data_IF_276785413043
#
_entry.id   IF_276785413043
#
_cell.length_a   1.000
_cell.length_b   1.000
_cell.length_c   1.000
_cell.angle_alpha   90.00
_cell.angle_beta   90.00
_cell.angle_gamma   90.00
#
_symmetry.space_group_name_H-M   'P 1'
#
loop_
_entity.id
_entity.type
_entity.pdbx_description
1 polymer ?
#
# COMPACT_ATOMS: atom_id res chain seq x y z
N UNK A 1 -7.17 -4.55 -11.00
CA UNK A 1 -6.22 -2.95 -11.42
C UNK A 1 -6.08 -2.43 -12.23
N UNK A 2 -5.98 -0.97 -12.03
CA UNK A 2 -6.37 0.46 -13.27
C UNK A 2 -4.74 0.83 -13.85
N UNK A 3 -4.53 0.84 -14.68
CA UNK A 3 -3.40 1.95 -15.02
C UNK A 3 -3.60 2.96 -16.21
N UNK A 4 -3.52 4.10 -15.80
CA UNK A 4 -3.31 5.50 -16.34
C UNK A 4 -2.21 5.45 -17.17
N UNK A 5 -1.82 6.09 -18.45
CA UNK A 5 -0.92 6.92 -18.81
C UNK A 5 -1.40 8.24 -19.16
N UNK A 6 -0.10 9.02 -18.91
CA UNK A 6 -0.83 10.72 -19.04
C UNK A 6 0.54 10.90 -19.48
N UNK A 7 0.62 12.45 -20.45
CA UNK A 7 1.80 13.35 -20.89
C UNK A 7 2.91 12.78 -19.58
N UNK A 8 2.83 13.09 -18.55
CA UNK A 8 3.94 13.68 -18.01
C UNK A 8 4.32 12.34 -16.93
N UNK A 9 3.24 11.25 -16.91
CA UNK A 9 3.89 9.94 -16.47
C UNK A 9 2.91 8.56 -16.38
N UNK A 10 3.00 7.97 -15.41
CA UNK A 10 2.26 6.70 -15.45
C UNK A 10 1.62 6.42 -14.21
N UNK A 11 0.20 6.09 -13.58
CA UNK A 11 -0.74 5.82 -12.59
C UNK A 11 -0.80 4.32 -12.19
N UNK A 12 -0.47 3.60 -11.83
CA UNK A 12 -0.91 2.63 -11.03
C UNK A 12 -1.91 2.65 -9.81
N UNK A 13 -3.28 1.93 -10.14
CA UNK A 13 -3.75 1.71 -8.52
C UNK A 13 -4.53 0.55 -8.66
N UNK A 14 -4.49 -0.28 -7.16
CA UNK A 14 -4.65 -1.17 -6.72
C UNK A 14 -5.34 -0.89 -5.80
N UNK A 15 -6.79 -1.55 -5.61
CA UNK A 15 -7.97 -1.71 -4.63
C UNK A 15 -7.38 -2.84 -4.26
N UNK A 16 -7.41 -3.41 -3.27
CA UNK A 16 -7.54 -4.49 -2.53
C UNK A 16 -8.69 -4.28 -0.81
N UNK A 17 -9.88 -5.47 -1.11
CA UNK A 17 -9.94 -6.33 0.09
C UNK A 17 -9.33 -7.21 1.05
N UNK A 18 -8.82 -6.80 2.34
CA UNK A 18 -8.47 -7.58 2.98
C UNK A 18 -9.52 -8.23 4.15
N UNK A 19 -9.88 -9.46 3.83
CA UNK A 19 -10.69 -10.02 5.70
C UNK A 19 -9.34 -10.39 6.36
N UNK A 20 -8.77 -10.15 7.35
CA UNK A 20 -8.22 -10.57 8.67
C UNK A 20 -8.83 -11.99 9.40
N UNK A 21 -7.87 -12.99 9.61
CA UNK A 21 -8.86 -14.28 10.47
C UNK A 21 -7.96 -14.37 11.31
N UNK A 22 -8.53 -14.38 12.90
CA UNK A 22 -7.96 -14.88 14.06
C UNK A 22 -6.52 -16.07 13.48
N UNK A 23 -5.67 -15.43 14.39
CA UNK A 23 -4.04 -16.28 14.50
C UNK A 23 -4.90 -17.90 15.48
N UNK A 24 -4.77 -19.02 14.10
CA UNK A 24 -4.82 -20.45 14.59
C UNK A 24 -6.19 -20.42 14.58
N UNK A 25 -7.17 -19.84 13.88
CA UNK A 25 -8.33 -19.95 13.62
C UNK A 25 -8.86 -19.55 12.20
N UNK A 26 -9.70 -19.98 11.52
CA UNK A 26 -10.33 -19.83 10.17
C UNK A 26 -11.72 -18.72 10.28
N UNK A 27 -11.72 -18.41 11.76
CA UNK A 27 -12.90 -17.34 12.19
C UNK A 27 -12.34 -15.40 11.52
N UNK A 28 -13.63 -15.22 10.91
CA UNK A 28 -13.23 -13.85 10.39
C UNK A 28 -12.96 -12.75 11.41
N UNK A 29 -12.56 -11.70 11.50
CA UNK A 29 -11.74 -10.42 12.50
C UNK A 29 -13.39 -9.90 12.47
N UNK A 30 -14.24 -9.55 11.83
CA UNK A 30 -15.92 -8.93 11.73
C UNK A 30 -15.42 -7.64 10.72
N UNK A 31 -14.72 -7.30 10.29
CA UNK A 31 -14.24 -6.19 9.12
C UNK A 31 -13.69 -6.56 8.09
N UNK A 32 -13.57 -5.57 7.12
CA UNK A 32 -12.82 -6.07 5.90
C UNK A 32 -12.29 -4.66 5.90
N UNK A 33 -10.75 -4.87 5.67
CA UNK A 33 -9.78 -3.49 5.55
C UNK A 33 -9.98 -3.36 3.97
N UNK A 34 -10.44 -2.25 3.31
CA UNK A 34 -10.45 -1.42 2.26
C UNK A 34 -9.09 -0.73 1.91
N UNK A 35 -8.32 -1.09 1.19
CA UNK A 35 -7.28 -0.46 0.99
C UNK A 35 -7.10 -0.03 -0.51
N UNK A 36 -6.28 1.11 -0.76
CA UNK A 36 -5.79 1.43 -2.30
C UNK A 36 -4.24 1.88 -2.17
N UNK A 37 -3.54 1.18 -2.99
CA UNK A 37 -2.26 1.09 -3.64
C UNK A 37 -2.22 2.04 -4.69
N UNK A 38 -1.97 3.54 -4.66
CA UNK A 38 -1.67 4.18 -5.86
C UNK A 38 0.39 4.46 -6.06
N UNK A 39 0.52 3.70 -6.84
CA UNK A 39 2.40 4.27 -7.76
C UNK A 39 2.05 4.86 -8.79
N UNK A 40 2.64 6.30 -8.67
CA UNK A 40 3.08 7.14 -9.58
C UNK A 40 4.48 7.12 -10.45
N UNK A 41 4.95 7.00 -11.39
CA UNK A 41 5.77 7.31 -12.22
C UNK A 41 6.07 8.71 -13.16
N UNK A 42 6.91 9.37 -12.53
CA UNK A 42 6.91 10.95 -13.61
C UNK A 42 8.58 10.90 -13.63
N UNK A 43 8.85 11.62 -14.65
CA UNK A 43 10.24 12.31 -14.96
C UNK A 43 10.52 12.90 -13.44
N UNK A 44 11.52 13.27 -13.23
CA UNK A 44 12.56 13.80 -12.09
C UNK A 44 12.36 14.80 -12.21
N UNK A 45 12.45 16.08 -11.21
CA UNK A 45 12.56 17.32 -11.54
C UNK A 45 13.66 18.02 -11.27
N UNK A 46 14.39 16.91 -11.44
CA UNK A 46 16.74 17.00 -11.84
C UNK A 46 17.07 16.07 -12.37
N UNK A 47 17.91 16.46 -13.41
CA UNK A 47 18.70 15.24 -14.01
C UNK A 47 19.46 15.13 -12.88
N UNK A 48 19.97 13.82 -12.99
CA UNK A 48 21.11 12.85 -12.32
C UNK A 48 22.06 14.13 -11.65
N UNK A 49 23.22 13.54 -11.37
CA UNK A 49 24.59 13.99 -11.10
C UNK A 49 25.54 13.83 -12.57
N UNK A 50 24.99 12.96 -13.17
CA UNK A 50 25.69 12.71 -14.58
C UNK A 50 24.95 13.14 -15.42
N UNK A 51 23.81 14.32 -15.43
CA UNK A 51 22.66 14.66 -16.45
C UNK A 51 21.71 13.64 -17.22
N UNK A 52 21.92 12.14 -16.63
CA UNK A 52 20.96 11.34 -16.74
C UNK A 52 19.31 11.83 -17.06
N UNK A 53 18.60 11.50 -17.70
CA UNK A 53 16.99 11.18 -16.94
C UNK A 53 16.97 10.20 -15.97
N UNK A 54 15.58 11.23 -14.95
CA UNK A 54 15.39 10.45 -13.62
C UNK A 54 13.86 10.08 -13.87
N UNK A 55 13.64 8.95 -13.13
CA UNK A 55 12.53 8.82 -12.75
C UNK A 55 12.11 8.81 -11.21
N UNK A 56 11.13 9.81 -10.97
CA UNK A 56 10.43 9.74 -9.48
C UNK A 56 9.68 8.74 -9.46
N UNK A 57 9.69 7.82 -8.44
CA UNK A 57 8.84 7.12 -7.72
C UNK A 57 8.09 7.57 -6.57
N UNK A 58 6.50 7.45 -6.59
CA UNK A 58 5.95 8.24 -5.55
C UNK A 58 5.01 6.99 -5.43
N UNK A 59 5.06 6.32 -4.55
CA UNK A 59 3.94 5.08 -3.28
C UNK A 59 3.02 6.39 -2.18
N UNK A 60 1.62 5.72 -3.04
CA UNK A 60 0.71 6.33 -1.64
C UNK A 60 -0.29 4.92 -1.15
N UNK A 61 -0.42 4.54 -0.19
CA UNK A 61 -1.08 3.46 0.55
C UNK A 61 -2.18 4.49 1.49
N UNK A 62 -3.24 4.16 1.23
CA UNK A 62 -4.15 4.16 2.34
C UNK A 62 -5.28 3.04 2.25
N UNK A 63 -5.45 2.56 4.33
CA UNK A 63 -6.65 2.28 4.17
C UNK A 63 -7.78 2.20 4.66
N UNK A 64 -8.83 1.97 4.95
CA UNK A 64 -10.21 2.01 5.71
C UNK A 64 -10.64 0.83 6.23
N UNK A 65 -11.44 0.54 7.19
CA UNK A 65 -12.56 -0.27 8.07
C UNK A 65 -13.65 -0.30 7.19
N UNK A 66 -14.04 -1.25 7.07
CA UNK A 66 -16.16 -1.60 6.52
C UNK A 66 -16.18 -2.67 7.54
N UNK A 67 -17.07 -2.63 8.11
CA UNK A 67 -17.97 -3.69 9.26
C UNK A 67 -18.19 -4.25 8.24
N UNK A 68 -18.49 -5.45 8.54
CA UNK A 68 -19.32 -6.72 8.31
C UNK A 68 -20.90 -7.06 8.80
N UNK A 69 -21.17 -6.64 9.93
CA UNK A 69 -22.18 -6.84 10.91
C UNK A 69 -21.99 -8.00 11.72
N UNK A 70 -21.14 -9.19 11.44
CA UNK A 70 -20.90 -9.88 12.25
C UNK A 70 -20.36 -9.75 13.28
N UNK A 71 -21.70 -10.13 14.66
CA UNK A 71 -21.22 -10.77 16.16
C UNK A 71 -19.67 -10.78 16.55
N UNK A 72 -18.72 -9.97 16.97
CA UNK A 72 -17.19 -10.94 17.24
C UNK A 72 -17.03 -10.05 18.85
N UNK A 73 -16.38 -10.15 19.30
CA UNK A 73 -15.24 -9.95 20.72
C UNK A 73 -15.03 -8.59 20.54
N UNK A 74 -16.19 -7.50 21.59
CA UNK A 74 -16.14 -6.13 21.18
C UNK A 74 -14.51 -5.38 21.37
N UNK A 75 -13.32 -6.53 21.60
CA UNK A 75 -12.23 -5.67 22.14
C UNK A 75 -11.49 -5.58 20.77
N UNK A 76 -11.59 -6.75 19.70
CA UNK A 76 -11.64 -6.55 18.10
C UNK A 76 -12.02 -4.97 17.55
N UNK A 77 -12.57 -4.42 17.86
CA UNK A 77 -13.09 -3.57 17.63
C UNK A 77 -12.76 -1.86 17.80
N UNK A 78 -12.08 -2.46 18.82
CA UNK A 78 -11.12 -1.02 19.55
C UNK A 78 -10.27 -0.74 18.27
N UNK A 79 -9.93 0.63 17.72
CA UNK A 79 -9.29 1.51 16.91
C UNK A 79 -7.69 0.69 17.11
N UNK A 80 -6.80 0.83 18.18
CA UNK A 80 -5.27 0.33 18.69
C UNK A 80 -5.62 -0.92 17.89
N UNK A 81 -6.50 -1.85 17.78
CA UNK A 81 -6.00 -3.34 17.20
C UNK A 81 -5.41 -2.79 15.56
N UNK A 82 -6.53 -2.36 15.00
CA UNK A 82 -6.26 -1.98 13.39
C UNK A 82 -5.39 -0.87 12.80
N UNK A 83 -5.15 0.65 13.68
CA UNK A 83 -4.04 1.26 13.35
C UNK A 83 -2.88 0.55 13.63
N UNK A 84 -2.63 -0.50 14.45
CA UNK A 84 -1.09 -1.36 14.84
C UNK A 84 -1.15 -2.08 12.67
N UNK A 85 -2.55 -2.51 12.62
CA UNK A 85 -2.33 -3.43 11.49
C UNK A 85 -2.07 -2.48 9.86
N UNK A 86 -3.05 -1.56 9.97
CA UNK A 86 -2.69 -0.52 8.94
C UNK A 86 -1.10 0.24 8.98
N UNK A 87 -0.73 0.58 10.00
CA UNK A 87 0.95 1.08 10.37
C UNK A 87 2.01 0.06 9.96
N UNK A 88 1.69 -1.31 10.79
CA UNK A 88 2.41 -2.29 9.88
C UNK A 88 2.49 -2.56 8.12
N UNK A 89 1.42 -2.39 7.26
CA UNK A 89 1.19 -2.36 6.21
C UNK A 89 1.98 -1.23 5.79
N UNK A 90 1.93 0.15 5.93
CA UNK A 90 2.55 1.09 5.61
C UNK A 90 3.72 0.97 5.35
N UNK A 91 4.39 0.29 6.55
CA UNK A 91 5.81 0.58 6.80
C UNK A 91 6.25 -0.69 5.70
N UNK A 92 5.45 -1.93 5.94
CA UNK A 92 6.21 -2.66 4.35
C UNK A 92 5.89 -2.14 2.58
N UNK A 93 4.80 -1.40 2.55
CA UNK A 93 4.81 -0.56 1.59
C UNK A 93 5.83 0.25 1.04
N UNK A 94 6.20 1.20 2.10
CA UNK A 94 7.00 2.38 2.65
C UNK A 94 8.54 1.51 1.85
N UNK A 95 8.69 0.46 2.18
CA UNK A 95 9.91 -0.53 1.58
C UNK A 95 10.11 -0.81 0.29
N UNK A 96 9.12 -0.44 -0.80
CA UNK A 96 9.19 -0.75 -1.79
C UNK A 96 9.73 -0.18 -2.73
N UNK A 97 10.35 1.22 -2.81
CA UNK A 97 10.87 2.20 -3.51
C UNK A 97 12.46 1.53 -3.39
N UNK A 98 12.89 1.35 -2.03
CA UNK A 98 14.00 1.05 -1.43
C UNK A 98 14.60 -0.82 -2.20
N UNK A 99 13.72 -1.72 -2.22
CA UNK A 99 14.08 -2.81 -2.99
C UNK A 99 13.79 -2.53 -4.68
N UNK A 100 12.82 -1.81 -4.79
CA UNK A 100 13.24 -1.57 -6.54
C UNK A 100 14.41 -0.94 -7.02
N UNK A 101 15.02 0.22 -5.94
CA UNK A 101 16.50 0.45 -6.15
C UNK A 101 17.39 -0.64 -5.98
N UNK A 102 17.51 -1.07 -5.33
CA UNK A 102 18.61 -2.56 -4.81
C UNK A 102 18.22 -3.33 -5.81
N UNK A 103 17.28 -3.61 -6.94
CA UNK A 103 17.42 -4.62 -7.92
C UNK A 103 18.05 -4.05 -8.96
N UNK A 104 17.98 -2.56 -9.16
CA UNK A 104 18.78 -1.86 -10.46
C UNK A 104 19.90 -1.67 -10.08
N UNK A 105 20.49 -1.91 -9.06
CA UNK A 105 21.88 -1.50 -8.90
C UNK A 105 22.70 -2.75 -9.35
N UNK A 106 21.86 -3.80 -9.21
CA UNK A 106 23.04 -4.96 -9.67
C UNK A 106 23.01 -5.51 -10.94
N UNK A 107 24.26 -4.23 -11.46
CA UNK A 107 25.46 -4.40 -12.76
C UNK A 107 26.31 -3.53 -12.53
#
# INVERSE_FOLDING_TARGET
MRIYVEEDGAVFIWKMVAEPKLRGSNAPIGYQLQSTLQVVMRPGETPTLSGDESTQLLIHFSASRHETGVPISAEFREPGHMDGGIALWEKLISQIPQEIESELIDD
#
